data_IF_436939142887
#
_entry.id   IF_436939142887
#
_cell.length_a   1.000
_cell.length_b   1.000
_cell.length_c   1.000
_cell.angle_alpha   90.00
_cell.angle_beta   90.00
_cell.angle_gamma   90.00
#
_symmetry.space_group_name_H-M   'P 1'
#
loop_
_entity.id
_entity.type
_entity.pdbx_description
1 polymer ?
#
# COMPACT_ATOMS: atom_id res chain seq x y z
N UNK A 1 -4.27 7.00 29.14
CA UNK A 1 -2.53 7.12 29.58
C UNK A 1 -1.73 6.09 28.78
N UNK A 2 -1.21 6.39 27.68
CA UNK A 2 -0.59 5.83 26.54
C UNK A 2 0.13 4.79 26.63
N UNK A 3 0.36 3.34 26.63
CA UNK A 3 0.69 2.80 26.58
C UNK A 3 2.42 2.61 26.61
N UNK A 4 3.57 2.97 27.20
CA UNK A 4 4.98 3.25 26.47
C UNK A 4 5.43 1.90 25.17
N UNK A 5 4.43 0.99 26.11
CA UNK A 5 5.10 -0.64 24.89
C UNK A 5 4.51 -0.65 24.16
N UNK A 6 3.25 0.15 23.40
CA UNK A 6 2.40 0.11 22.05
C UNK A 6 3.70 0.24 20.59
N UNK A 7 4.14 1.10 21.01
CA UNK A 7 4.97 1.51 19.84
C UNK A 7 6.11 0.62 19.11
N UNK A 8 6.86 -0.48 19.94
CA UNK A 8 7.53 -1.27 19.60
C UNK A 8 6.64 -2.72 19.09
N UNK A 9 5.74 -3.23 19.81
CA UNK A 9 4.60 -3.97 19.22
C UNK A 9 3.90 -3.47 17.80
N UNK A 10 3.50 -2.36 17.68
CA UNK A 10 3.21 -2.08 16.42
C UNK A 10 4.02 -2.02 15.23
N UNK A 11 5.44 -1.99 15.83
CA UNK A 11 6.64 -1.70 14.96
C UNK A 11 6.95 -3.18 14.02
N UNK A 12 7.10 -4.23 15.44
CA UNK A 12 7.39 -5.74 14.86
C UNK A 12 5.96 -6.15 14.06
N UNK A 13 4.66 -5.83 14.11
CA UNK A 13 3.75 -6.20 13.58
C UNK A 13 3.23 -5.49 12.21
N UNK A 14 3.70 -4.53 11.78
CA UNK A 14 4.41 -3.74 10.73
C UNK A 14 5.37 -3.84 9.40
N UNK A 15 6.46 -4.76 9.90
CA UNK A 15 7.40 -5.97 9.55
C UNK A 15 6.75 -6.38 8.77
N UNK A 16 5.92 -7.34 8.49
CA UNK A 16 5.06 -8.28 7.33
C UNK A 16 4.38 -7.19 6.40
N UNK A 17 4.19 -6.09 6.70
CA UNK A 17 3.07 -5.33 5.62
C UNK A 17 4.10 -4.24 5.01
N UNK A 18 5.46 -4.25 5.78
CA UNK A 18 6.28 -3.73 4.59
C UNK A 18 6.97 -4.55 3.82
N UNK A 19 6.74 -5.81 3.75
CA UNK A 19 7.53 -6.74 3.12
C UNK A 19 6.37 -7.19 1.86
N UNK A 20 5.11 -6.88 2.53
CA UNK A 20 3.90 -7.03 0.97
C UNK A 20 3.96 -6.01 0.41
N UNK A 21 3.96 -4.23 1.48
CA UNK A 21 4.01 -3.24 0.44
C UNK A 21 5.34 -3.15 -1.19
N UNK A 22 6.69 -3.63 0.10
CA UNK A 22 7.93 -3.52 -1.24
C UNK A 22 7.51 -4.73 -2.26
N UNK A 23 6.74 -5.60 -2.18
CA UNK A 23 6.53 -6.13 -3.56
C UNK A 23 5.77 -5.84 -4.42
N UNK A 24 4.53 -5.63 -3.62
CA UNK A 24 3.48 -4.53 -4.12
C UNK A 24 3.66 -3.35 -5.32
N UNK A 25 4.64 -2.22 -4.44
CA UNK A 25 5.12 -1.30 -4.94
C UNK A 25 5.95 -1.16 -5.91
N UNK A 26 6.95 -2.80 -5.92
CA UNK A 26 7.71 -3.10 -7.21
C UNK A 26 6.55 -3.14 -8.14
N UNK A 27 5.72 -4.53 -7.98
CA UNK A 27 4.47 -4.32 -9.19
C UNK A 27 3.69 -3.26 -9.78
N UNK A 28 3.95 -2.18 -9.23
CA UNK A 28 3.19 -1.01 -9.27
C UNK A 28 4.34 0.21 -10.14
N UNK A 29 5.23 0.28 -9.56
CA UNK A 29 5.85 0.84 -10.48
C UNK A 29 6.22 0.16 -12.19
N UNK A 30 6.33 -1.91 -12.06
CA UNK A 30 6.20 -2.11 -13.23
C UNK A 30 4.58 -1.65 -13.92
N UNK A 31 3.70 -1.97 -12.96
CA UNK A 31 2.42 -1.69 -13.71
C UNK A 31 2.09 0.06 -14.33
N UNK A 32 2.77 0.77 -13.87
CA UNK A 32 3.13 1.82 -14.30
C UNK A 32 3.91 2.04 -15.49
N UNK A 33 4.89 1.70 -15.97
CA UNK A 33 5.77 1.53 -16.87
C UNK A 33 4.91 0.81 -18.01
N UNK A 34 4.10 -0.28 -18.03
CA UNK A 34 2.92 -0.70 -18.75
C UNK A 34 2.10 -0.43 -19.14
N UNK A 35 1.17 0.63 -18.25
CA UNK A 35 0.14 1.69 -18.69
C UNK A 35 0.76 2.68 -19.12
N UNK A 36 2.31 3.09 -19.22
CA UNK A 36 2.92 4.35 -19.86
C UNK A 36 2.96 3.78 -21.26
N UNK A 37 3.46 3.04 -21.94
CA UNK A 37 3.42 2.52 -23.36
C UNK A 37 2.23 1.99 -23.64
N UNK A 38 1.07 1.50 -23.23
CA UNK A 38 -0.66 1.25 -23.78
C UNK A 38 -1.13 2.64 -23.53
N UNK A 39 -0.70 3.70 -22.96
CA UNK A 39 -1.45 4.87 -23.12
C UNK A 39 -0.68 5.19 -24.39
N UNK A 40 0.45 5.28 -24.84
CA UNK A 40 1.14 5.86 -25.64
C UNK A 40 0.61 5.29 -27.13
N UNK A 41 0.08 3.73 -26.94
CA UNK A 41 -0.41 2.59 -28.23
C UNK A 41 -1.73 3.20 -28.12
N UNK A 42 -2.58 3.33 -27.53
CA UNK A 42 -4.07 2.88 -27.54
C UNK A 42 -5.05 4.36 -26.70
N UNK A 43 -3.65 5.36 -26.60
CA UNK A 43 -4.35 6.71 -25.48
C UNK A 43 -5.58 6.22 -24.49
N UNK A 44 -5.11 5.19 -23.85
CA UNK A 44 -6.07 4.82 -22.79
C UNK A 44 -5.15 4.10 -21.80
N UNK A 45 -5.98 4.49 -20.42
CA UNK A 45 -5.24 4.16 -19.36
C UNK A 45 -6.12 2.42 -18.94
N UNK A 46 -5.62 1.26 -19.21
CA UNK A 46 -6.01 0.02 -18.90
C UNK A 46 -6.58 -0.31 -17.47
N UNK A 47 -7.76 -0.19 -17.65
CA UNK A 47 -8.21 -0.08 -15.85
C UNK A 47 -7.52 -1.46 -15.08
N UNK A 48 -7.84 -2.58 -15.29
CA UNK A 48 -6.82 -3.31 -14.56
C UNK A 48 -5.60 -2.95 -13.70
N UNK A 49 -4.82 -2.44 -14.92
CA UNK A 49 -3.47 -1.57 -13.96
C UNK A 49 -4.06 -0.05 -13.52
N UNK A 50 -4.59 0.36 -13.54
CA UNK A 50 -5.01 1.80 -12.88
C UNK A 50 -6.12 1.00 -11.44
N UNK A 51 -6.70 -0.38 -11.44
CA UNK A 51 -7.33 -0.43 -9.84
C UNK A 51 -6.52 -1.12 -9.21
N UNK A 52 -5.27 -1.36 -9.90
CA UNK A 52 -4.18 -2.34 -8.83
C UNK A 52 -3.15 -0.99 -8.17
N UNK A 53 -2.95 0.20 -9.19
CA UNK A 53 -2.03 0.68 -8.62
C UNK A 53 -3.22 1.90 -7.33
N UNK A 54 -3.90 1.96 -7.35
CA UNK A 54 -5.27 2.52 -6.53
C UNK A 54 -5.02 2.09 -5.58
N UNK A 55 -5.37 0.36 -5.86
CA UNK A 55 -5.56 -0.81 -4.31
C UNK A 55 -3.92 -0.54 -3.50
N UNK A 56 -2.78 -0.41 -4.48
CA UNK A 56 -1.64 -0.37 -3.56
C UNK A 56 -1.27 1.06 -2.87
N UNK A 57 -1.89 1.58 -3.65
CA UNK A 57 -1.93 3.41 -2.53
C UNK A 57 -3.04 3.14 -1.59
N UNK A 58 -3.78 2.64 -1.67
CA UNK A 58 -5.06 2.76 -0.19
C UNK A 58 -4.37 1.91 0.49
N UNK A 59 -4.03 0.45 0.64
CA UNK A 59 -3.51 -0.16 1.43
C UNK A 59 -2.31 0.55 1.83
N UNK A 60 -1.34 1.46 0.95
CA UNK A 60 -0.20 1.92 1.55
C UNK A 60 -0.51 2.99 3.03
N UNK A 61 -1.42 4.00 2.60
CA UNK A 61 -1.82 4.58 3.54
C UNK A 61 -2.81 4.02 4.50
N UNK A 62 -3.33 3.05 4.45
CA UNK A 62 -3.85 2.32 5.67
C UNK A 62 -2.83 1.56 6.83
N UNK A 63 -1.54 1.42 5.95
CA UNK A 63 -0.29 0.54 7.03
C UNK A 63 0.27 1.92 7.43
N UNK A 64 0.31 2.74 6.96
CA UNK A 64 0.90 4.58 7.33
C UNK A 64 0.34 4.82 8.69
N UNK A 65 -1.05 5.07 8.35
CA UNK A 65 -1.97 5.70 9.41
C UNK A 65 -1.40 4.44 10.04
N UNK A 66 -1.73 3.56 10.39
CA UNK A 66 -1.98 2.36 11.47
C UNK A 66 -0.11 2.69 12.02
N UNK A 67 0.74 2.49 11.48
CA UNK A 67 2.46 2.06 11.95
C UNK A 67 2.52 3.58 12.41
N UNK A 68 3.01 4.79 11.87
CA UNK A 68 3.71 5.84 11.19
C UNK A 68 3.05 6.96 12.25
N UNK A 69 1.17 7.45 12.24
CA UNK A 69 1.18 8.25 12.46
C UNK A 69 -0.18 8.28 13.71
N UNK A 70 -0.19 6.80 14.08
CA UNK A 70 -0.76 6.28 14.98
C UNK A 70 -2.54 7.23 15.23
N UNK A 71 -2.95 7.22 13.77
CA UNK A 71 -4.38 8.00 14.16
C UNK A 71 -5.07 6.99 14.49
N UNK A 72 -5.12 5.54 14.20
CA UNK A 72 -5.88 4.37 14.48
C UNK A 72 -5.61 3.12 15.19
N UNK A 73 -5.53 2.92 16.20
CA UNK A 73 -5.61 1.48 17.27
C UNK A 73 -5.95 0.24 16.42
N UNK A 74 -7.17 0.54 15.45
CA UNK A 74 -7.31 -0.51 14.63
C UNK A 74 -6.40 -0.81 13.57
N UNK A 75 -6.46 -2.32 13.23
CA UNK A 75 -5.31 -3.06 12.39
C UNK A 75 -6.19 -3.61 11.19
N UNK A 76 -5.01 -3.11 10.20
CA UNK A 76 -5.80 -2.67 8.91
C UNK A 76 -6.13 -3.86 8.13
N UNK A 77 -7.27 -4.40 7.38
CA UNK A 77 -6.88 -5.41 6.77
C UNK A 77 -6.67 -5.84 5.68
N UNK A 78 -5.80 -7.02 5.46
CA UNK A 78 -4.95 -7.12 4.16
C UNK A 78 -6.05 -7.33 3.01
N UNK A 79 -6.62 -6.02 2.27
CA UNK A 79 -7.79 -6.00 1.03
C UNK A 79 -6.83 -4.82 -0.11
N UNK A 80 -6.88 -5.03 -1.03
CA UNK A 80 -6.88 -4.08 -2.45
C UNK A 80 -7.89 -3.45 -2.33
N UNK A 81 -9.59 -3.59 -1.70
CA UNK A 81 -10.36 -3.06 -2.30
C UNK A 81 -10.07 -1.63 -1.11
#
# INVERSE_FOLDING_TARGET
QLNRWLPLVKWLLAIPHYIVLFFLVIGAVVAVIVAWFAILFTGRYPRGLFDYVVGVIRWSNRVTGYAMVLVTDEYPPFSLE
#
